data_IF_640033353110
#
_entry.id   IF_640033353110
#
_cell.length_a   1.000
_cell.length_b   1.000
_cell.length_c   1.000
_cell.angle_alpha   90.00
_cell.angle_beta   90.00
_cell.angle_gamma   90.00
#
_symmetry.space_group_name_H-M   'P 1'
#
loop_
_entity.id
_entity.type
_entity.pdbx_description
1 polymer ?
#
# COMPACT_ATOMS: atom_id res chain seq x y z
N UNK A 1 -10.36 14.74 -22.86
CA UNK A 1 -8.82 13.64 -22.31
C UNK A 1 -7.54 13.87 -23.03
N UNK A 2 -7.59 14.07 -23.98
CA UNK A 2 -6.22 14.01 -24.96
C UNK A 2 -5.80 15.75 -25.45
N UNK A 3 -6.62 16.67 -25.18
CA UNK A 3 -6.11 18.26 -24.67
C UNK A 3 -6.05 18.48 -23.30
N UNK A 4 -6.14 17.49 -22.60
CA UNK A 4 -5.89 17.72 -21.26
C UNK A 4 -4.33 17.32 -20.67
N UNK A 5 -4.15 16.04 -21.43
CA UNK A 5 -2.31 15.40 -21.48
C UNK A 5 -1.81 16.54 -22.43
N UNK A 6 -1.51 16.65 -23.56
CA UNK A 6 -1.32 17.53 -24.09
C UNK A 6 -0.79 18.39 -23.46
N UNK A 7 -1.50 19.43 -22.48
CA UNK A 7 -1.05 20.75 -21.54
C UNK A 7 -0.65 20.07 -20.53
N UNK A 8 0.51 18.63 -20.42
CA UNK A 8 1.03 18.29 -19.23
C UNK A 8 0.03 17.95 -17.91
N UNK A 9 -0.99 17.88 -17.98
CA UNK A 9 -1.54 17.45 -17.10
C UNK A 9 -1.77 15.88 -17.26
N UNK A 10 -1.77 15.30 -15.46
CA UNK A 10 -2.11 14.11 -15.09
C UNK A 10 -0.86 13.92 -14.33
N UNK A 11 -1.03 12.41 -13.58
CA UNK A 11 0.12 11.84 -12.96
C UNK A 11 1.12 10.92 -13.38
N UNK A 12 2.26 10.84 -12.89
CA UNK A 12 3.59 10.11 -13.17
C UNK A 12 4.04 9.50 -11.79
N UNK A 13 3.99 8.18 -11.99
CA UNK A 13 4.57 7.41 -11.11
C UNK A 13 6.00 6.66 -11.95
N UNK A 14 7.28 7.15 -11.47
CA UNK A 14 8.32 5.74 -11.57
C UNK A 14 8.55 4.82 -10.68
N UNK A 15 8.54 3.66 -11.46
CA UNK A 15 8.70 2.00 -10.47
C UNK A 15 10.01 1.98 -9.73
N UNK A 16 9.93 1.88 -8.39
CA UNK A 16 11.39 2.09 -7.85
C UNK A 16 12.66 1.30 -8.46
N UNK A 17 12.37 -0.21 -9.02
CA UNK A 17 13.88 -0.81 -8.93
C UNK A 17 13.57 -0.78 -11.29
N UNK A 18 12.43 -0.75 -11.67
CA UNK A 18 12.51 -1.25 -12.91
C UNK A 18 12.29 0.29 -14.03
N UNK A 19 12.24 1.26 -13.37
CA UNK A 19 12.09 2.21 -13.64
C UNK A 19 11.34 2.85 -14.87
N UNK A 20 10.23 1.98 -15.46
CA UNK A 20 9.44 2.48 -16.17
C UNK A 20 8.63 3.30 -15.39
N UNK A 21 7.74 4.34 -16.47
CA UNK A 21 7.08 5.16 -15.95
C UNK A 21 5.67 4.89 -16.42
N UNK A 22 4.55 5.21 -15.10
CA UNK A 22 3.33 5.41 -15.38
C UNK A 22 2.83 6.48 -15.17
N UNK A 23 2.13 6.57 -16.73
CA UNK A 23 1.42 8.01 -16.69
C UNK A 23 -0.32 7.81 -17.16
N UNK A 24 -0.93 8.54 -15.99
CA UNK A 24 -1.96 8.04 -15.63
C UNK A 24 -3.18 10.12 -15.12
N UNK A 25 -4.24 9.82 -15.74
CA UNK A 25 -5.14 11.00 -15.26
C UNK A 25 -5.74 10.83 -13.65
N UNK A 26 -6.00 10.10 -13.39
CA UNK A 26 -7.13 9.65 -12.16
C UNK A 26 -7.97 8.56 -13.02
N UNK A 27 -8.93 8.50 -12.01
CA UNK A 27 -10.31 7.25 -12.06
C UNK A 27 -11.00 8.05 -12.97
N UNK A 28 -11.84 7.50 -14.10
CA UNK A 28 -12.88 7.87 -14.49
C UNK A 28 -14.05 6.87 -14.55
N UNK A 29 -15.24 7.17 -14.55
CA UNK A 29 -16.44 6.51 -14.34
C UNK A 29 -17.93 7.35 -14.90
N UNK A 30 -18.27 7.46 -16.19
CA UNK A 30 -19.72 8.19 -16.65
C UNK A 30 -18.83 9.71 -15.92
N UNK A 31 -19.89 10.45 -14.91
CA UNK A 31 -19.85 11.67 -14.22
C UNK A 31 -19.31 11.45 -13.10
N UNK A 32 -18.89 10.42 -12.47
CA UNK A 32 -17.67 10.19 -11.65
C UNK A 32 -16.27 10.39 -11.75
N UNK A 33 -15.27 11.30 -11.48
CA UNK A 33 -13.94 11.68 -12.12
C UNK A 33 -13.08 12.30 -10.87
N UNK A 34 -12.28 11.18 -10.40
CA UNK A 34 -11.48 11.96 -9.14
C UNK A 34 -9.88 11.98 -9.99
N UNK A 35 -9.17 13.06 -9.80
CA UNK A 35 -8.43 13.87 -11.04
C UNK A 35 -7.20 13.27 -9.65
N UNK A 36 -5.96 13.56 -10.35
CA UNK A 36 -4.61 12.67 -8.96
C UNK A 36 -4.36 13.36 -9.83
N UNK A 37 -2.72 13.91 -8.45
CA UNK A 37 -1.45 15.00 -8.92
C UNK A 37 -0.45 14.32 -8.62
N UNK A 38 0.32 13.56 -9.01
CA UNK A 38 1.60 13.02 -8.49
C UNK A 38 2.55 13.44 -9.77
N UNK A 39 3.78 14.26 -8.98
CA UNK A 39 5.23 13.74 -10.23
C UNK A 39 6.61 13.99 -9.60
N UNK A 40 7.39 13.14 -10.26
CA UNK A 40 8.90 13.22 -9.62
C UNK A 40 9.01 14.62 -9.30
N UNK A 41 9.08 15.64 -10.09
CA UNK A 41 9.08 16.70 -10.53
C UNK A 41 8.56 18.39 -8.56
N UNK A 42 7.56 17.40 -8.23
CA UNK A 42 6.68 18.34 -7.69
C UNK A 42 7.26 17.82 -6.43
N UNK A 43 8.12 18.84 -5.81
CA UNK A 43 8.64 18.12 -4.33
C UNK A 43 8.44 18.91 -3.38
N UNK A 44 7.49 19.76 -3.22
CA UNK A 44 6.59 20.80 -2.68
C UNK A 44 5.47 20.71 -2.47
N UNK A 45 4.36 20.71 -1.01
CA UNK A 45 3.01 20.96 -1.04
C UNK A 45 2.60 21.51 -1.86
N UNK A 46 3.31 23.41 -1.64
CA UNK A 46 2.56 23.82 -2.75
C UNK A 46 2.94 24.03 -3.81
N UNK A 47 3.52 23.64 -4.66
CA UNK A 47 3.65 23.02 -6.00
C UNK A 47 2.82 21.99 -6.01
N UNK A 48 2.48 21.05 -5.62
CA UNK A 48 1.44 20.15 -6.11
C UNK A 48 -0.30 20.77 -5.58
N UNK A 49 -0.33 21.67 -4.96
CA UNK A 49 -1.35 22.51 -5.09
C UNK A 49 -1.63 23.07 -5.57
N UNK A 50 -0.79 24.00 -6.62
CA UNK A 50 -0.57 24.89 -7.61
C UNK A 50 -1.06 24.27 -8.57
N UNK A 51 -0.39 22.90 -8.63
CA UNK A 51 -1.03 21.96 -10.26
C UNK A 51 -2.03 21.56 -10.23
N UNK A 52 -2.40 21.30 -8.56
CA UNK A 52 -4.16 20.67 -9.10
C UNK A 52 -4.85 21.95 -9.53
N UNK A 53 -4.92 23.10 -8.83
CA UNK A 53 -5.89 24.33 -9.24
C UNK A 53 -6.07 24.31 -10.54
N UNK A 54 -4.23 24.79 -11.05
CA UNK A 54 -4.40 25.06 -12.62
C UNK A 54 -4.98 23.11 -13.42
N UNK A 55 -4.92 22.01 -12.99
CA UNK A 55 -5.46 21.26 -13.82
C UNK A 55 -6.68 20.96 -12.81
N UNK A 56 -7.74 21.33 -12.32
CA UNK A 56 -8.88 22.02 -11.69
C UNK A 56 -9.75 22.64 -12.90
N UNK A 57 -8.97 23.80 -12.93
CA UNK A 57 -9.44 24.88 -13.50
C UNK A 57 -9.68 24.55 -15.22
N UNK A 58 -8.73 23.66 -15.30
CA UNK A 58 -8.55 23.31 -16.97
C UNK A 58 -9.89 22.11 -17.17
N UNK A 59 -9.50 20.96 -16.33
CA UNK A 59 -11.34 20.52 -16.68
C UNK A 59 -12.71 20.90 -16.40
N UNK A 60 -12.58 21.74 -15.62
CA UNK A 60 -14.19 22.53 -15.07
C UNK A 60 -14.21 22.99 -16.76
N UNK A 61 -13.25 24.29 -17.66
CA UNK A 61 -12.88 25.25 -18.31
C UNK A 61 -13.40 24.20 -19.69
N UNK A 62 -12.41 22.62 -19.66
CA UNK A 62 -13.30 21.52 -20.66
C UNK A 62 -14.26 21.49 -20.87
N UNK A 63 -14.72 21.07 -19.70
CA UNK A 63 -16.55 20.28 -19.12
C UNK A 63 -17.26 21.23 -19.86
N UNK A 64 -17.30 22.07 -19.47
CA UNK A 64 -18.26 23.70 -19.79
C UNK A 64 -18.30 24.33 -21.04
N UNK A 65 -17.11 23.87 -21.78
CA UNK A 65 -16.84 23.93 -23.52
C UNK A 65 -17.36 23.23 -24.57
N UNK A 66 -17.59 22.06 -23.39
CA UNK A 66 -18.79 20.89 -23.70
C UNK A 66 -20.16 21.06 -23.44
N UNK A 67 -20.29 21.81 -22.49
CA UNK A 67 -22.27 21.46 -22.74
C UNK A 67 -22.48 21.24 -21.29
N UNK A 68 -21.25 20.57 -20.55
CA UNK A 68 -21.00 20.07 -19.28
C UNK A 68 -20.63 20.63 -17.87
N UNK A 69 -21.28 20.73 -16.80
CA UNK A 69 -20.68 21.39 -15.57
C UNK A 69 -20.46 20.62 -14.60
N UNK A 70 -19.19 20.95 -13.55
CA UNK A 70 -18.90 20.63 -12.42
C UNK A 70 -20.23 20.97 -11.52
N UNK A 71 -20.33 19.60 -10.29
CA UNK A 71 -21.08 20.46 -9.43
C UNK A 71 -19.95 20.72 -8.30
N UNK A 72 -19.68 21.90 -7.43
CA UNK A 72 -19.10 22.18 -6.95
C UNK A 72 -19.11 21.95 -5.27
N UNK A 73 -20.80 21.67 -5.20
CA UNK A 73 -21.40 21.04 -3.56
C UNK A 73 -20.53 19.28 -3.42
N UNK A 74 -20.56 18.71 -4.56
CA UNK A 74 -19.78 17.65 -4.86
C UNK A 74 -19.05 17.32 -5.03
N UNK A 75 -17.95 18.19 -5.41
CA UNK A 75 -16.33 18.39 -5.54
C UNK A 75 -15.61 18.63 -4.02
N UNK A 76 -14.60 18.32 -4.01
CA UNK A 76 -13.36 18.32 -3.30
C UNK A 76 -11.91 17.82 -3.63
N UNK A 77 -11.43 18.60 -2.67
CA UNK A 77 -9.90 18.42 -3.19
C UNK A 77 -9.23 17.79 -1.26
N UNK A 78 -8.06 17.18 -1.60
CA UNK A 78 -7.51 16.43 -0.62
C UNK A 78 -5.90 16.59 -1.08
N UNK A 79 -5.03 17.10 -0.13
CA UNK A 79 -3.45 17.01 0.14
C UNK A 79 -3.00 15.98 0.89
N UNK A 80 -2.36 15.16 0.32
CA UNK A 80 -1.45 14.08 0.66
C UNK A 80 0.23 14.44 0.99
N UNK A 81 0.35 15.80 2.08
CA UNK A 81 1.26 15.74 2.47
C UNK A 81 2.29 15.20 3.50
N UNK A 82 2.86 15.09 3.85
CA UNK A 82 3.97 14.58 4.75
C UNK A 82 4.76 15.20 6.16
N UNK A 83 5.20 14.85 6.98
CA UNK A 83 6.04 15.66 7.93
C UNK A 83 6.64 14.51 9.15
N UNK A 84 7.58 14.47 9.73
CA UNK A 84 8.28 13.04 10.57
C UNK A 84 8.65 13.89 12.22
N UNK A 85 8.31 13.18 12.62
CA UNK A 85 8.33 13.51 14.09
C UNK A 85 9.38 12.26 14.58
N UNK A 86 10.39 12.55 15.19
CA UNK A 86 11.02 11.21 15.21
C UNK A 86 11.79 10.20 14.51
N UNK A 87 12.06 10.54 13.31
CA UNK A 87 11.94 9.31 12.06
C UNK A 87 10.98 8.92 11.76
N UNK A 88 9.34 9.09 12.24
CA UNK A 88 8.24 8.10 11.96
C UNK A 88 7.82 8.88 11.01
N UNK A 89 7.30 8.75 10.02
CA UNK A 89 6.62 9.80 9.43
C UNK A 89 4.90 9.76 9.44
N UNK A 90 3.90 11.29 9.72
CA UNK A 90 2.89 11.13 9.45
C UNK A 90 2.11 11.96 8.66
N UNK A 91 0.83 11.95 8.17
CA UNK A 91 0.32 13.15 7.41
C UNK A 91 0.41 14.43 7.98
N UNK A 92 0.81 15.75 7.36
CA UNK A 92 0.83 16.72 7.60
C UNK A 92 -0.58 17.01 7.70
N UNK A 93 -0.63 18.16 8.16
CA UNK A 93 -2.21 19.12 8.57
C UNK A 93 -2.45 19.74 7.07
N UNK A 94 -3.64 20.00 6.18
CA UNK A 94 -4.06 20.60 5.33
C UNK A 94 -3.86 22.15 5.00
N UNK A 95 -3.19 22.29 3.83
CA UNK A 95 -3.11 23.86 3.32
C UNK A 95 -4.26 24.88 3.69
N UNK A 96 -4.55 25.63 4.32
CA UNK A 96 -4.94 26.90 4.03
C UNK A 96 -5.41 27.88 2.35
N UNK A 97 -5.87 26.84 1.30
CA UNK A 97 -5.93 27.28 0.40
C UNK A 97 -7.30 26.90 -0.06
N UNK A 98 -7.71 28.14 -0.73
CA UNK A 98 -9.50 28.86 -1.38
C UNK A 98 -8.55 27.93 -3.02
N UNK A 99 -9.16 26.51 -3.36
CA UNK A 99 -9.34 26.28 -4.48
C UNK A 99 -10.98 26.50 -5.26
N UNK A 100 -10.97 27.25 -6.92
CA UNK A 100 -11.84 27.58 -7.20
C UNK A 100 -11.94 27.21 -8.68
N UNK A 101 -13.11 26.92 -9.37
CA UNK A 101 -13.26 26.32 -10.14
C UNK A 101 -14.03 27.36 -11.59
N UNK A 102 -14.21 27.42 -12.78
CA UNK A 102 -15.17 27.61 -13.36
C UNK A 102 -16.39 27.39 -13.76
N UNK A 103 -17.29 28.45 -13.51
CA UNK A 103 -19.05 27.72 -13.46
C UNK A 103 -19.23 28.17 -15.43
N UNK A 104 -20.09 27.90 -15.58
CA UNK A 104 -20.55 27.76 -17.24
C UNK A 104 -20.77 29.18 -17.60
N UNK A 105 -21.21 30.15 -16.61
CA UNK A 105 -21.34 31.48 -17.03
C UNK A 105 -20.09 32.31 -16.76
N UNK A 106 -18.72 31.59 -16.32
CA UNK A 106 -18.16 32.65 -15.72
C UNK A 106 -17.60 32.70 -14.86
N UNK A 107 -18.43 33.09 -13.48
CA UNK A 107 -18.10 32.69 -12.30
C UNK A 107 -17.40 31.82 -11.71
N UNK A 108 -16.27 32.34 -10.77
CA UNK A 108 -16.07 30.98 -9.80
C UNK A 108 -16.60 30.44 -8.43
N UNK A 109 -16.60 29.48 -8.85
CA UNK A 109 -16.94 28.13 -7.29
C UNK A 109 -16.03 27.69 -6.69
N UNK A 110 -16.36 27.61 -5.43
CA UNK A 110 -15.10 27.63 -4.52
C UNK A 110 -15.65 25.90 -4.37
N UNK A 111 -14.25 24.84 -4.09
CA UNK A 111 -14.24 23.51 -3.79
C UNK A 111 -13.54 23.42 -2.33
N UNK A 112 -14.78 22.75 -1.86
CA UNK A 112 -14.43 21.88 -0.77
C UNK A 112 -12.88 21.13 -0.58
N UNK A 113 -12.01 21.29 0.96
CA UNK A 113 -11.22 21.07 1.24
C UNK A 113 -11.50 19.43 2.40
N UNK A 114 -10.87 18.52 1.85
CA UNK A 114 -11.03 17.83 2.61
C UNK A 114 -9.55 17.22 3.25
N UNK A 115 -9.64 16.26 4.66
CA UNK A 115 -8.34 15.78 5.24
C UNK A 115 -8.35 14.44 4.87
N UNK A 116 -7.13 13.72 4.66
CA UNK A 116 -6.65 12.64 4.44
C UNK A 116 -7.42 11.05 4.80
N UNK A 117 -8.29 11.74 6.15
CA UNK A 117 -8.72 10.69 6.59
C UNK A 117 -10.54 10.99 6.27
N UNK A 118 -11.04 12.02 5.38
CA UNK A 118 -12.07 12.15 4.85
C UNK A 118 -12.27 10.83 4.26
N UNK A 119 -12.96 9.97 4.26
CA UNK A 119 -14.05 9.11 3.77
C UNK A 119 -14.98 9.53 2.55
N UNK A 120 -14.42 8.74 1.43
CA UNK A 120 -15.70 8.72 0.53
C UNK A 120 -15.88 7.54 -0.08
N UNK A 121 -17.10 7.25 -1.11
CA UNK A 121 -17.50 6.74 -1.64
C UNK A 121 -17.48 7.27 -3.28
N UNK A 122 -16.95 6.18 -3.39
CA UNK A 122 -16.51 5.97 -5.15
C UNK A 122 -17.24 4.42 -5.81
N UNK A 123 -18.09 4.17 -6.29
CA UNK A 123 -18.40 3.55 -6.97
C UNK A 123 -18.59 2.29 -6.08
N UNK A 124 -19.18 2.39 -5.17
CA UNK A 124 -19.66 1.84 -4.03
C UNK A 124 -18.80 0.84 -3.15
N UNK A 125 -17.73 1.82 -3.53
CA UNK A 125 -16.36 1.50 -2.53
C UNK A 125 -16.32 2.80 -1.28
N UNK A 126 -16.03 2.42 0.26
CA UNK A 126 -15.66 3.10 1.02
C UNK A 126 -14.28 3.79 1.15
N UNK A 127 -13.60 4.12 1.00
CA UNK A 127 -11.90 4.48 0.76
C UNK A 127 -11.58 6.29 1.40
N UNK A 128 -10.36 6.22 2.28
CA UNK A 128 -9.97 7.49 2.40
C UNK A 128 -8.27 7.68 1.83
N UNK A 129 -7.85 8.59 2.13
CA UNK A 129 -6.28 8.61 1.34
C UNK A 129 -5.25 8.04 2.49
N UNK A 130 -5.84 7.88 3.76
CA UNK A 130 -5.25 7.48 4.62
C UNK A 130 -4.64 5.92 5.36
N UNK A 131 -5.48 5.28 3.84
CA UNK A 131 -6.09 3.98 3.95
C UNK A 131 -7.21 3.09 4.95
N UNK A 132 -7.55 4.07 5.94
CA UNK A 132 -8.53 3.34 6.76
C UNK A 132 -9.66 3.04 5.97
N UNK A 133 -10.10 1.37 6.32
CA UNK A 133 -10.96 0.71 5.72
C UNK A 133 -12.09 0.30 6.48
N UNK A 134 -12.20 1.01 7.90
CA UNK A 134 -13.09 0.77 8.73
C UNK A 134 -14.72 1.29 8.37
N UNK A 135 -14.58 2.05 7.63
CA UNK A 135 -16.13 2.84 7.02
C UNK A 135 -16.60 1.91 5.89
N UNK A 136 -15.69 1.09 5.10
CA UNK A 136 -16.28 0.42 4.21
C UNK A 136 -16.93 -1.28 5.11
N UNK A 137 -15.61 -1.55 6.03
CA UNK A 137 -16.00 -3.03 6.65
C UNK A 137 -17.58 -2.58 7.46
N UNK A 138 -17.95 -1.09 8.02
CA UNK A 138 -19.10 -1.00 9.05
C UNK A 138 -20.20 -1.40 7.75
N UNK A 139 -19.94 -0.16 6.71
CA UNK A 139 -21.19 0.10 5.45
C UNK A 139 -21.85 -1.12 4.76
N UNK A 140 -20.66 -1.57 4.05
CA UNK A 140 -20.86 -2.60 2.94
C UNK A 140 -20.49 -3.96 3.62
N UNK A 141 -20.16 -4.32 4.90
CA UNK A 141 -19.63 -5.55 5.50
C UNK A 141 -20.95 -5.66 6.40
N UNK A 142 -20.80 -5.41 7.61
CA UNK A 142 -21.67 -5.68 9.00
C UNK A 142 -22.92 -4.66 8.65
N UNK A 143 -22.91 -3.68 7.96
CA UNK A 143 -24.21 -2.98 7.73
C UNK A 143 -24.70 -3.97 7.06
N UNK A 144 -24.50 -4.32 5.77
CA UNK A 144 -25.14 -4.87 4.87
C UNK A 144 -25.63 -5.87 5.30
N UNK A 145 -25.07 -7.02 6.45
CA UNK A 145 -25.07 -8.14 7.27
C UNK A 145 -26.10 -7.94 7.96
N UNK A 146 -26.61 -6.58 8.89
CA UNK A 146 -27.39 -5.99 9.80
C UNK A 146 -28.69 -5.81 9.27
N UNK A 147 -28.75 -5.68 8.06
CA UNK A 147 -30.03 -5.27 7.44
C UNK A 147 -29.87 -6.83 6.52
N UNK A 148 -29.50 -7.00 6.16
CA UNK A 148 -29.89 -8.37 5.78
C UNK A 148 -30.77 -9.21 7.02
N UNK A 149 -29.96 -9.27 8.25
CA UNK A 149 -30.74 -10.22 9.52
C UNK A 149 -31.80 -9.73 9.65
N UNK A 150 -32.13 -8.40 9.75
CA UNK A 150 -33.23 -7.43 10.30
C UNK A 150 -34.49 -7.63 9.34
N UNK A 151 -34.43 -7.98 7.87
CA UNK A 151 -35.06 -8.71 6.97
C UNK A 151 -35.57 -10.33 7.02
N UNK A 152 -34.81 -11.40 7.42
CA UNK A 152 -34.53 -12.39 7.09
C UNK A 152 -35.76 -12.57 8.77
N UNK A 153 -35.16 -12.24 10.00
CA UNK A 153 -36.20 -11.94 10.75
C UNK A 153 -38.09 -12.02 10.73
N UNK A 154 -38.28 -10.89 9.69
CA UNK A 154 -39.82 -10.19 9.07
C UNK A 154 -39.88 -11.85 8.02
N UNK A 155 -39.08 -11.76 7.22
CA UNK A 155 -39.76 -12.75 6.39
C UNK A 155 -40.13 -14.29 6.49
N UNK A 156 -39.96 -14.81 7.74
CA UNK A 156 -40.11 -16.55 8.07
C UNK A 156 -39.73 -17.53 6.86
N UNK A 157 -38.82 -17.03 6.72
CA UNK A 157 -38.37 -18.00 5.44
C UNK A 157 -37.97 -19.72 6.04
N UNK A 158 -37.89 -20.68 5.58
CA UNK A 158 -37.69 -22.01 5.81
C UNK A 158 -36.31 -21.62 5.45
N UNK A 159 -35.28 -22.74 6.25
CA UNK A 159 -33.98 -22.48 6.51
C UNK A 159 -33.35 -22.94 5.14
N UNK A 160 -34.16 -23.65 4.79
CA UNK A 160 -33.23 -24.18 2.71
C UNK A 160 -32.92 -22.70 2.12
N UNK A 161 -34.03 -21.67 2.15
CA UNK A 161 -34.55 -20.64 1.35
C UNK A 161 -33.36 -19.41 1.94
N UNK A 162 -33.31 -19.36 3.59
CA UNK A 162 -32.66 -18.70 4.20
C UNK A 162 -30.77 -18.87 3.58
N UNK A 163 -30.27 -20.27 3.63
CA UNK A 163 -29.25 -20.69 2.89
C UNK A 163 -29.16 -19.66 1.41
N UNK A 164 -30.27 -19.90 0.65
CA UNK A 164 -29.96 -19.28 -0.72
C UNK A 164 -30.14 -17.88 -0.75
N UNK A 165 -30.81 -17.55 0.21
CA UNK A 165 -30.54 -15.75 0.34
C UNK A 165 -29.29 -15.47 1.16
N UNK A 166 -28.55 -15.74 1.95
CA UNK A 166 -27.38 -16.00 2.40
C UNK A 166 -26.49 -15.84 1.46
N UNK A 167 -25.92 -16.69 0.33
CA UNK A 167 -25.29 -16.98 -0.83
C UNK A 167 -25.31 -16.14 -1.52
N UNK A 168 -26.31 -16.36 -2.25
CA UNK A 168 -26.63 -15.33 -3.52
C UNK A 168 -27.44 -13.98 -3.36
N UNK A 169 -28.11 -13.28 -2.14
CA UNK A 169 -27.89 -12.04 -2.05
C UNK A 169 -27.51 -11.67 -1.28
N UNK A 170 -26.83 -12.09 -0.05
CA UNK A 170 -25.97 -11.60 1.07
C UNK A 170 -24.65 -10.99 0.60
N UNK A 171 -24.24 -12.26 0.02
CA UNK A 171 -22.95 -11.92 -0.46
C UNK A 171 -22.33 -11.61 -1.65
N UNK A 172 -23.75 -11.89 -2.25
CA UNK A 172 -23.64 -11.41 -3.49
C UNK A 172 -23.25 -9.63 -3.49
N UNK A 173 -24.18 -9.38 -2.59
CA UNK A 173 -23.56 -7.74 -2.41
C UNK A 173 -22.55 -7.21 -1.05
N UNK A 174 -22.29 -8.03 -0.18
CA UNK A 174 -20.76 -7.88 0.31
C UNK A 174 -19.42 -8.05 -0.51
N UNK A 175 -19.04 -9.08 -1.52
CA UNK A 175 -18.29 -9.14 -2.40
C UNK A 175 -17.95 -8.02 -3.12
N UNK A 176 -18.75 -7.64 -3.41
CA UNK A 176 -18.29 -5.66 -3.93
C UNK A 176 -17.41 -5.19 -3.07
N UNK A 177 -16.23 -4.95 -3.53
CA UNK A 177 -15.06 -4.51 -3.21
C UNK A 177 -14.52 -4.78 -1.63
N UNK A 178 -14.75 -5.84 -1.48
CA UNK A 178 -13.81 -6.38 -0.64
C UNK A 178 -12.57 -6.81 -0.24
N UNK A 179 -12.12 -6.89 -2.45
CA UNK A 179 -10.97 -7.13 -2.39
C UNK A 179 -9.62 -6.13 -2.54
N UNK A 180 -10.47 -4.88 -2.59
CA UNK A 180 -9.47 -3.93 -2.70
C UNK A 180 -8.93 -3.37 -1.17
N UNK A 181 -9.43 -3.40 -0.34
CA UNK A 181 -9.34 -3.35 1.35
C UNK A 181 -7.89 -3.57 1.63
N UNK A 182 -7.20 -2.67 2.29
CA UNK A 182 -5.89 -3.38 3.09
C UNK A 182 -6.09 -4.13 4.48
N UNK A 183 -7.12 -3.87 5.29
CA UNK A 183 -7.32 -4.13 6.60
C UNK A 183 -6.34 -5.11 7.05
N UNK A 184 -6.04 -4.69 8.45
CA UNK A 184 -5.05 -6.35 9.01
C UNK A 184 -5.67 -7.57 8.91
N UNK A 185 -4.86 -8.37 8.83
CA UNK A 185 -5.82 -9.96 8.94
C UNK A 185 -6.23 -10.03 10.73
N UNK A 186 -5.22 -9.33 11.60
CA UNK A 186 -6.32 -9.75 12.88
C UNK A 186 -7.42 -9.20 13.11
N UNK A 187 -8.10 -7.93 12.25
CA UNK A 187 -9.55 -7.21 12.36
C UNK A 187 -9.92 -7.84 11.56
N UNK A 188 -9.31 -8.47 10.17
CA UNK A 188 -10.62 -9.06 9.20
C UNK A 188 -11.08 -10.32 9.77
N UNK A 189 -9.93 -11.09 10.81
CA UNK A 189 -11.11 -12.09 11.54
C UNK A 189 -12.06 -11.76 12.31
N UNK A 190 -12.08 -10.81 12.56
CA UNK A 190 -13.04 -10.27 13.97
C UNK A 190 -14.91 -9.61 12.99
N UNK A 191 -14.63 -9.18 12.00
CA UNK A 191 -15.62 -8.38 11.32
C UNK A 191 -16.77 -9.16 11.55
N UNK A 192 -16.99 -10.41 10.81
CA UNK A 192 -18.42 -11.08 10.91
C UNK A 192 -18.52 -11.60 12.06
N UNK A 193 -17.90 -12.04 13.55
CA UNK A 193 -18.34 -12.62 14.41
C UNK A 193 -19.57 -12.54 15.19
N UNK A 194 -20.44 -10.95 15.18
CA UNK A 194 -21.76 -10.90 15.71
C UNK A 194 -22.46 -11.05 14.87
N UNK A 195 -22.50 -10.74 13.32
CA UNK A 195 -23.43 -11.15 12.60
C UNK A 195 -23.40 -12.69 12.45
N UNK A 196 -22.52 -13.51 12.14
CA UNK A 196 -22.65 -14.96 11.47
C UNK A 196 -23.29 -15.53 13.14
N UNK A 197 -23.13 -14.92 14.28
CA UNK A 197 -23.96 -15.67 15.48
C UNK A 197 -25.26 -15.12 15.40
N UNK A 198 -25.52 -14.23 14.59
CA UNK A 198 -27.31 -13.58 14.53
C UNK A 198 -28.01 -14.45 13.48
N UNK A 199 -26.88 -15.05 12.50
CA UNK A 199 -27.19 -15.66 11.21
C UNK A 199 -28.09 -16.92 11.17
N UNK A 200 -27.01 -17.39 12.64
CA UNK A 200 -27.39 -18.99 12.58
C UNK A 200 -29.20 -19.58 12.65
N UNK A 201 -29.61 -18.95 13.20
CA UNK A 201 -31.56 -19.30 13.71
C UNK A 201 -32.26 -19.51 12.00
N UNK A 202 -31.53 -18.53 11.69
CA UNK A 202 -32.40 -18.39 10.28
C UNK A 202 -32.09 -19.69 9.11
N UNK A 203 -30.71 -19.89 9.39
CA UNK A 203 -30.03 -20.84 8.97
C UNK A 203 -30.08 -22.48 8.99
N UNK A 204 -31.23 -22.39 9.91
CA UNK A 204 -31.88 -24.32 10.73
C UNK A 204 -30.40 -24.74 11.63
N UNK A 205 -29.47 -23.64 12.06
CA UNK A 205 -28.01 -24.30 13.01
C UNK A 205 -28.13 -23.89 14.18
N UNK A 206 -28.27 -24.21 15.15
CA UNK A 206 -28.34 -24.57 16.72
C UNK A 206 -27.07 -23.31 16.83
N UNK A 207 -27.64 -22.05 17.65
CA UNK A 207 -26.89 -21.16 17.65
C UNK A 207 -25.50 -20.97 18.85
N UNK A 208 -25.50 -22.23 19.34
CA UNK A 208 -24.53 -22.24 20.55
C UNK A 208 -23.19 -23.13 19.60
N UNK A 209 -23.26 -23.25 18.56
CA UNK A 209 -23.08 -24.10 17.76
C UNK A 209 -20.49 -23.32 17.78
N UNK A 210 -19.67 -23.51 18.15
CA UNK A 210 -18.57 -23.39 18.11
C UNK A 210 -18.56 -22.21 17.00
N UNK A 211 -18.01 -21.54 17.71
CA UNK A 211 -17.26 -20.18 16.16
C UNK A 211 -16.29 -20.36 14.71
N UNK A 212 -15.48 -21.37 15.65
CA UNK A 212 -14.45 -22.05 14.91
C UNK A 212 -14.87 -23.09 13.00
N UNK A 213 -16.42 -23.40 14.07
CA UNK A 213 -17.38 -24.38 13.40
C UNK A 213 -18.40 -24.16 12.43
N UNK A 214 -18.39 -22.62 12.56
CA UNK A 214 -19.40 -21.81 11.69
C UNK A 214 -19.13 -21.72 10.22
N UNK A 215 -17.47 -21.58 10.23
CA UNK A 215 -16.88 -20.85 9.02
C UNK A 215 -16.34 -22.10 8.15
N UNK A 216 -16.12 -23.00 8.97
CA UNK A 216 -15.11 -24.04 8.52
C UNK A 216 -15.91 -24.92 7.59
N UNK A 217 -15.40 -25.12 5.57
CA UNK A 217 -16.11 -26.01 5.08
C UNK A 217 -16.98 -27.21 5.85
N UNK A 218 -17.73 -27.51 4.73
CA UNK A 218 -19.02 -28.61 4.85
C UNK A 218 -18.09 -30.05 4.68
N UNK A 219 -16.95 -29.94 3.87
CA UNK A 219 -15.91 -31.38 3.40
C UNK A 219 -15.20 -31.35 4.56
N UNK A 220 -15.31 -30.26 5.25
CA UNK A 220 -14.55 -30.74 7.12
C UNK A 220 -15.32 -31.02 8.00
N UNK A 221 -16.63 -31.34 8.19
CA UNK A 221 -17.29 -30.97 8.83
C UNK A 221 -17.89 -29.91 9.78
N UNK A 222 -17.65 -28.80 8.80
CA UNK A 222 -18.47 -27.71 9.37
C UNK A 222 -20.25 -26.77 9.10
N UNK A 223 -20.28 -25.98 8.81
CA UNK A 223 -21.79 -25.60 8.70
C UNK A 223 -21.70 -25.23 7.59
N UNK A 224 -20.47 -23.83 6.80
CA UNK A 224 -20.40 -23.85 5.76
C UNK A 224 -20.71 -22.00 5.72
N UNK A 225 -20.83 -21.55 6.89
CA UNK A 225 -20.95 -19.91 6.55
C UNK A 225 -19.64 -19.63 6.09
N UNK A 226 -19.70 -18.73 4.74
CA UNK A 226 -18.62 -17.85 4.43
C UNK A 226 -17.47 -17.07 5.62
N UNK A 227 -16.42 -17.46 5.48
CA UNK A 227 -15.13 -16.81 6.34
C UNK A 227 -15.12 -14.91 5.45
N UNK A 228 -15.55 -14.10 6.39
CA UNK A 228 -14.65 -12.69 5.92
C UNK A 228 -13.68 -12.75 5.11
N UNK A 229 -12.62 -13.51 6.19
CA UNK A 229 -11.15 -13.26 6.08
C UNK A 229 -11.00 -13.86 4.57
N UNK A 230 -11.45 -15.57 4.72
CA UNK A 230 -11.10 -16.34 3.52
C UNK A 230 -11.54 -15.57 1.90
N UNK A 231 -12.90 -14.78 2.00
CA UNK A 231 -13.52 -14.93 0.75
C UNK A 231 -12.80 -13.51 0.60
N UNK A 232 -12.21 -12.32 0.88
CA UNK A 232 -11.47 -11.13 1.47
C UNK A 232 -9.83 -11.90 0.73
N UNK A 233 -9.41 -12.60 1.13
CA UNK A 233 -7.94 -13.14 0.50
C UNK A 233 -8.28 -13.91 -0.63
N UNK A 234 -9.38 -14.85 -1.07
CA UNK A 234 -9.39 -15.01 -2.52
C UNK A 234 -9.66 -14.22 -3.83
N UNK A 235 -10.59 -12.47 -2.94
CA UNK A 235 -10.69 -11.42 -3.94
C UNK A 235 -9.44 -11.19 -4.19
N UNK A 236 -8.53 -11.03 -3.12
CA UNK A 236 -7.37 -10.20 -3.52
C UNK A 236 -6.36 -10.99 -4.44
N UNK A 237 -6.23 -12.20 -4.33
CA UNK A 237 -5.77 -13.25 -4.96
C UNK A 237 -6.04 -13.44 -6.43
N UNK A 238 -7.68 -12.98 -6.87
CA UNK A 238 -8.14 -13.09 -7.88
C UNK A 238 -7.95 -11.82 -8.40
N UNK A 239 -7.98 -10.63 -7.61
CA UNK A 239 -7.20 -9.27 -8.79
C UNK A 239 -5.55 -9.47 -8.86
N UNK A 240 -4.78 -10.35 -8.01
CA UNK A 240 -3.54 -10.34 -8.56
C UNK A 240 -3.45 -11.20 -9.36
N UNK A 241 -4.16 -12.13 -9.89
CA UNK A 241 -4.32 -13.27 -11.46
C UNK A 241 -4.66 -12.36 -12.17
N UNK A 242 -5.80 -11.55 -12.10
CA UNK A 242 -6.32 -10.86 -13.09
C UNK A 242 -5.41 -9.91 -14.02
N UNK A 243 -4.83 -9.04 -12.96
CA UNK A 243 -4.56 -7.96 -13.26
C UNK A 243 -3.08 -7.92 -13.53
N UNK A 244 -2.10 -8.49 -12.48
CA UNK A 244 -0.64 -8.89 -12.63
C UNK A 244 0.04 -8.91 -13.98
N UNK A 245 0.93 -8.24 -14.32
CA UNK A 245 1.45 -8.62 -15.74
C UNK A 245 0.25 -8.13 -16.95
N UNK A 246 -0.95 -8.00 -16.48
CA UNK A 246 -1.73 -7.82 -17.93
C UNK A 246 -1.63 -6.82 -18.67
N UNK A 247 -0.29 -5.51 -18.16
CA UNK A 247 0.23 -4.57 -19.43
C UNK A 247 -0.96 -3.37 -19.15
N UNK A 248 -1.90 -3.34 -17.95
CA UNK A 248 -2.64 -2.51 -17.87
C UNK A 248 -2.20 -1.36 -17.13
N UNK A 249 -2.59 -0.22 -16.43
CA UNK A 249 -2.36 0.72 -15.64
C UNK A 249 -2.03 0.24 -14.30
N UNK A 250 -3.12 -0.45 -14.25
CA UNK A 250 -3.57 -1.04 -12.56
C UNK A 250 -2.39 -2.55 -12.59
N UNK A 251 -1.91 -3.39 -13.45
CA UNK A 251 -1.04 -3.85 -13.22
C UNK A 251 0.40 -3.51 -13.35
N UNK A 252 0.81 -2.14 -13.32
CA UNK A 252 1.66 -1.67 -13.62
C UNK A 252 1.71 -0.86 -12.19
N UNK A 253 0.51 0.03 -11.60
CA UNK A 253 0.55 0.02 -10.06
C UNK A 253 1.08 -1.03 -9.61
N UNK A 254 0.45 -2.52 -9.65
CA UNK A 254 0.80 -3.48 -8.33
C UNK A 254 2.27 -3.78 -8.50
N UNK A 255 2.98 -4.02 -9.90
CA UNK A 255 4.41 -4.37 -9.79
C UNK A 255 5.32 -3.05 -9.22
N UNK A 256 4.86 -1.67 -9.17
CA UNK A 256 5.49 -0.35 -8.71
C UNK A 256 5.19 -0.98 -6.99
N UNK A 257 4.24 -1.14 -6.54
CA UNK A 257 3.76 -1.43 -5.14
C UNK A 257 4.76 -2.48 -4.94
N UNK A 258 4.62 -3.27 -5.36
CA UNK A 258 5.84 -4.74 -5.01
C UNK A 258 7.12 -4.16 -4.71
N UNK A 259 7.95 -3.66 -6.06
CA UNK A 259 9.09 -3.32 -5.89
C UNK A 259 9.37 -1.99 -4.85
N UNK A 260 8.48 -1.34 -4.48
CA UNK A 260 8.64 -0.66 -3.37
C UNK A 260 8.81 -1.35 -1.86
N UNK A 261 7.50 -1.89 -2.17
CA UNK A 261 8.06 -3.23 -0.84
C UNK A 261 9.02 -3.93 -0.74
N UNK A 262 9.64 -4.48 -1.95
CA UNK A 262 10.89 -5.23 -2.35
C UNK A 262 11.98 -4.29 -1.51
N UNK A 263 12.10 -2.66 -1.99
CA UNK A 263 13.29 -1.84 -1.44
C UNK A 263 13.03 -1.74 -0.37
N UNK A 264 11.48 -1.68 0.75
CA UNK A 264 11.25 -1.58 1.90
C UNK A 264 12.04 -2.55 2.68
N UNK A 265 11.64 -3.91 2.32
CA UNK A 265 11.74 -5.03 3.58
C UNK A 265 13.54 -5.65 2.59
N UNK A 266 14.41 -4.67 2.04
CA UNK A 266 15.37 -5.04 1.41
C UNK A 266 15.75 -6.58 1.29
N UNK A 267 14.60 -7.26 0.00
CA UNK A 267 14.88 -8.11 -0.47
C UNK A 267 15.52 -8.71 -1.97
N UNK A 268 15.63 -9.75 -2.47
CA UNK A 268 16.20 -10.34 -3.64
C UNK A 268 15.10 -10.53 -4.74
N UNK A 269 14.22 -11.03 -4.52
CA UNK A 269 13.13 -11.32 -5.08
C UNK A 269 11.84 -10.89 -4.75
N UNK A 270 10.38 -11.56 -5.10
CA UNK A 270 9.31 -11.15 -5.05
C UNK A 270 9.26 -11.19 -3.06
N UNK A 271 8.63 -10.03 -2.64
CA UNK A 271 8.49 -9.73 -1.18
C UNK A 271 7.27 -10.96 -0.94
N UNK A 272 6.39 -11.18 -1.60
CA UNK A 272 5.38 -12.51 -1.07
C UNK A 272 6.63 -14.25 -0.86
N UNK A 273 7.64 -14.23 -1.09
CA UNK A 273 8.22 -15.51 -0.65
C UNK A 273 9.11 -15.50 0.75
N UNK A 274 8.99 -13.85 1.15
CA UNK A 274 9.97 -13.28 2.25
C UNK A 274 9.03 -14.08 3.81
N UNK A 275 9.72 -14.19 4.76
CA UNK A 275 8.98 -14.07 6.48
C UNK A 275 8.32 -13.34 6.62
N UNK A 276 7.11 -12.95 6.72
CA UNK A 276 5.89 -11.74 7.01
C UNK A 276 6.60 -11.42 8.34
N UNK A 277 6.37 -13.09 9.56
CA UNK A 277 6.47 -12.31 10.78
C UNK A 277 8.08 -11.66 11.38
N UNK A 278 8.74 -11.91 10.74
CA UNK A 278 10.18 -11.23 10.77
C UNK A 278 9.99 -10.01 9.94
N UNK A 279 9.54 -9.93 8.86
CA UNK A 279 9.63 -8.27 8.17
C UNK A 279 8.71 -7.79 7.68
N UNK A 280 7.46 -7.48 8.50
CA UNK A 280 6.12 -7.01 8.43
C UNK A 280 6.55 -5.38 9.07
N UNK A 281 7.39 -4.95 9.84
CA UNK A 281 7.45 -3.90 10.32
C UNK A 281 8.71 -3.22 10.31
N UNK A 282 9.08 -3.54 8.48
CA UNK A 282 9.86 -3.02 7.94
C UNK A 282 9.44 -2.06 6.81
N UNK A 283 7.97 -2.75 6.85
CA UNK A 283 7.18 -2.16 5.31
C UNK A 283 6.17 -1.09 5.42
N UNK A 284 5.89 -0.44 4.40
CA UNK A 284 4.48 0.41 4.68
C UNK A 284 3.43 0.04 4.71
N UNK A 285 2.79 0.21 5.29
CA UNK A 285 0.78 -0.66 4.86
C UNK A 285 0.78 -0.20 3.67
N UNK A 286 -0.10 -1.36 3.51
CA UNK A 286 -0.48 -1.21 1.27
C UNK A 286 -1.28 -2.26 1.08
N UNK A 287 -2.29 -2.55 0.57
CA UNK A 287 -2.70 -3.65 0.21
C UNK A 287 -2.15 -4.73 -0.61
N UNK A 288 -0.10 -4.37 -0.94
CA UNK A 288 0.38 -5.67 -1.51
C UNK A 288 1.00 -5.68 -0.11
N UNK A 289 1.15 -5.19 1.17
CA UNK A 289 1.98 -5.52 2.51
C UNK A 289 0.80 -6.67 3.42
N UNK A 290 -0.58 -6.05 2.76
CA UNK A 290 -1.84 -7.04 3.37
C UNK A 290 -2.11 -8.29 2.64
N UNK A 291 -1.49 -8.19 1.19
CA UNK A 291 -1.67 -9.64 0.37
C UNK A 291 -0.69 -10.77 1.46
N UNK A 292 0.69 -10.09 1.05
CA UNK A 292 1.83 -10.57 1.55
C UNK A 292 1.39 -11.62 3.33
N UNK A 293 0.81 -10.75 3.83
CA UNK A 293 0.67 -11.14 5.39
C UNK A 293 -0.12 -12.01 4.90
N UNK A 294 -1.66 -12.68 4.12
CA UNK A 294 -2.41 -13.39 4.43
C UNK A 294 -1.67 -14.55 3.79
N UNK A 295 -1.16 -14.25 2.41
CA UNK A 295 0.10 -15.61 1.77
C UNK A 295 0.96 -16.19 2.72
N UNK A 296 1.14 -15.85 3.84
CA UNK A 296 2.47 -15.86 4.64
C UNK A 296 1.35 -16.82 5.60
N UNK A 297 0.26 -16.19 6.24
CA UNK A 297 -0.47 -16.79 6.96
C UNK A 297 -1.39 -18.19 6.63
N UNK A 298 -1.64 -18.27 5.25
CA UNK A 298 -2.23 -19.26 4.81
C UNK A 298 -1.64 -20.20 4.45
N UNK A 299 0.03 -20.57 4.49
CA UNK A 299 0.93 -20.67 3.88
C UNK A 299 0.46 -20.98 2.18
N UNK A 300 0.36 -20.11 1.29
CA UNK A 300 -0.32 -20.19 0.06
C UNK A 300 1.38 -19.68 -0.96
N UNK A 301 2.04 -20.21 -1.58
CA UNK A 301 2.84 -19.88 -2.12
C UNK A 301 2.48 -19.22 -3.83
N UNK A 302 2.58 -17.84 -4.26
CA UNK A 302 2.21 -17.71 -5.25
C UNK A 302 3.59 -17.23 -5.81
N UNK A 303 3.84 -18.31 -7.18
CA UNK A 303 5.24 -17.80 -8.22
C UNK A 303 4.55 -16.75 -8.94
N UNK A 304 5.37 -15.98 -9.18
CA UNK A 304 5.31 -14.94 -10.14
C UNK A 304 6.29 -14.30 -11.11
N UNK A 305 6.23 -14.49 -12.41
CA UNK A 305 6.92 -14.07 -13.59
C UNK A 305 7.49 -12.53 -12.51
N UNK A 306 8.69 -12.50 -11.86
CA UNK A 306 9.30 -11.45 -11.20
C UNK A 306 10.77 -11.52 -10.42
N UNK A 307 11.60 -11.01 -11.95
CA UNK A 307 12.91 -10.92 -12.25
C UNK A 307 13.62 -10.89 -10.53
N UNK A 308 14.54 -11.63 -9.95
CA UNK A 308 15.36 -10.96 -9.26
C UNK A 308 16.82 -10.36 -9.41
N UNK A 309 16.98 -9.32 -8.08
CA UNK A 309 18.06 -8.67 -8.35
C UNK A 309 19.28 -9.32 -8.05
N UNK A 310 20.08 -9.36 -8.72
CA UNK A 310 21.34 -9.59 -9.39
C UNK A 310 22.41 -9.32 -8.08
N UNK A 311 22.71 -10.60 -7.25
CA UNK A 311 23.62 -10.09 -6.26
C UNK A 311 25.24 -9.33 -7.34
N UNK A 312 25.73 -8.54 -7.02
CA UNK A 312 27.02 -7.58 -7.38
C UNK A 312 28.05 -8.84 -7.48
N UNK A 313 28.20 -9.67 -6.40
CA UNK A 313 29.40 -10.29 -6.49
C UNK A 313 29.13 -12.09 -5.22
N UNK A 314 29.78 -12.56 -5.09
CA UNK A 314 29.75 -13.56 -4.22
C UNK A 314 29.89 -13.47 -2.89
N UNK A 315 30.57 -12.82 -2.39
CA UNK A 315 30.50 -12.70 -0.94
C UNK A 315 29.81 -11.17 -0.11
N UNK A 316 29.10 -10.89 -1.16
CA UNK A 316 27.47 -9.89 -0.97
C UNK A 316 26.58 -10.17 0.06
N UNK A 317 26.23 -9.41 0.12
CA UNK A 317 24.70 -9.84 1.29
C UNK A 317 23.98 -8.88 1.14
N UNK A 318 22.90 -9.17 1.29
CA UNK A 318 21.90 -8.09 2.06
C UNK A 318 22.07 -7.22 2.99
N UNK A 319 22.02 -5.98 3.44
CA UNK A 319 22.01 -5.42 4.97
C UNK A 319 20.73 -6.09 6.03
N UNK A 320 20.21 -6.20 5.85
CA UNK A 320 18.73 -6.72 6.38
C UNK A 320 18.87 -7.82 6.81
N UNK A 321 19.76 -8.93 6.05
CA UNK A 321 20.20 -10.45 6.41
C UNK A 321 20.90 -9.79 7.51
N UNK A 322 21.84 -9.16 7.09
CA UNK A 322 23.39 -9.03 8.33
C UNK A 322 22.75 -8.47 9.44
N UNK A 323 21.85 -7.52 9.73
CA UNK A 323 21.33 -7.16 10.48
C UNK A 323 20.51 -8.30 11.52
N UNK A 324 20.04 -9.19 10.96
CA UNK A 324 19.43 -10.14 11.74
C UNK A 324 19.94 -11.34 11.96
N UNK A 325 21.42 -11.50 11.41
CA UNK A 325 22.31 -12.46 11.55
C UNK A 325 22.75 -12.41 13.03
N UNK A 326 23.27 -10.87 13.07
CA UNK A 326 24.01 -9.98 14.25
C UNK A 326 22.65 -9.93 15.57
N UNK A 327 21.09 -10.45 15.37
CA UNK A 327 20.17 -10.88 16.59
C UNK A 327 19.33 -9.64 16.57
N UNK A 328 19.54 -8.23 15.74
CA UNK A 328 18.45 -7.46 15.88
C UNK A 328 17.18 -7.31 15.20
N UNK A 329 16.35 -7.60 16.34
CA UNK A 329 14.80 -8.00 15.43
C UNK A 329 13.79 -6.64 15.88
N UNK A 330 12.70 -6.46 15.95
CA UNK A 330 11.54 -5.52 16.29
C UNK A 330 12.09 -4.02 15.78
N UNK A 331 12.01 -3.02 16.43
CA UNK A 331 11.65 -2.04 16.68
C UNK A 331 13.17 -1.14 15.71
N UNK A 332 14.12 -2.13 16.91
CA UNK A 332 15.57 -2.42 16.44
C UNK A 332 16.46 -2.44 15.09
N UNK A 333 15.39 -3.29 14.59
CA UNK A 333 15.82 -3.71 12.62
C UNK A 333 15.16 -2.74 11.98
N UNK A 334 13.74 -2.45 12.69
CA UNK A 334 13.55 -1.10 11.60
C UNK A 334 14.22 0.37 12.08
N UNK A 335 14.89 0.26 12.66
CA UNK A 335 15.63 1.97 13.07
C UNK A 335 16.58 1.30 12.12
N UNK A 336 17.40 0.28 12.10
CA UNK A 336 18.98 0.10 11.22
C UNK A 336 18.37 0.07 9.92
N UNK A 337 16.94 -0.59 9.37
CA UNK A 337 16.25 -0.44 8.33
C UNK A 337 16.22 1.08 7.31
N UNK A 338 15.65 1.98 8.51
CA UNK A 338 15.62 3.03 8.09
C UNK A 338 16.80 4.10 7.86
N UNK A 339 17.98 3.79 8.07
CA UNK A 339 19.18 4.39 8.30
C UNK A 339 19.83 4.08 6.88
N UNK A 340 19.31 2.59 6.27
CA UNK A 340 20.00 1.94 5.61
C UNK A 340 18.83 2.56 4.14
N UNK A 341 18.22 2.84 4.27
CA UNK A 341 16.90 3.01 3.02
C UNK A 341 17.39 4.81 2.66
N UNK A 342 17.77 5.73 4.01
CA UNK A 342 17.97 6.78 4.10
C UNK A 342 19.36 7.07 2.96
N UNK A 343 20.38 6.16 3.26
CA UNK A 343 21.03 6.10 2.55
C UNK A 343 21.43 5.38 1.25
N UNK A 344 19.63 4.85 1.01
CA UNK A 344 19.89 4.12 -0.54
C UNK A 344 20.53 2.81 -0.51
N UNK A 345 21.04 1.85 0.45
CA UNK A 345 21.35 1.13 0.59
C UNK A 345 21.16 -0.33 0.58
N UNK A 346 20.92 -0.76 -0.52
CA UNK A 346 20.54 -2.87 -0.10
C UNK A 346 21.94 -3.83 0.02
N UNK A 347 22.87 -4.05 -0.33
CA UNK A 347 23.86 -4.54 -0.40
C UNK A 347 25.30 -3.93 0.51
N UNK A 348 26.06 -5.08 1.05
CA UNK A 348 27.07 -5.02 1.92
C UNK A 348 27.88 -3.72 1.09
N UNK A 349 28.32 -4.56 -0.39
CA UNK A 349 29.26 -3.56 -1.49
C UNK A 349 28.61 -2.27 -1.48
N UNK A 350 27.52 -1.65 -0.96
CA UNK A 350 27.07 -0.26 -0.70
C UNK A 350 27.35 0.64 -0.05
N UNK A 351 27.96 -0.27 0.80
CA UNK A 351 28.49 0.60 2.26
C UNK A 351 30.16 0.30 1.58
N UNK A 352 30.22 -0.51 1.31
CA UNK A 352 32.17 -0.52 1.52
C UNK A 352 33.07 0.20 0.35
N UNK A 353 34.24 0.32 0.82
CA UNK A 353 34.98 1.50 -0.13
C UNK A 353 35.27 0.46 -1.65
N UNK A 354 35.72 1.27 -2.52
CA UNK A 354 36.26 0.68 -3.94
C UNK A 354 36.50 -0.65 -4.33
N UNK A 355 38.00 -0.48 -2.89
CA UNK A 355 38.54 -1.77 -3.27
C UNK A 355 37.87 -3.04 -2.70
N UNK A 356 36.65 -3.12 -1.86
CA UNK A 356 36.11 -4.29 -0.93
C UNK A 356 36.44 -4.25 0.09
N UNK A 357 37.32 -4.07 0.62
CA UNK A 357 38.07 -4.67 1.86
C UNK A 357 37.55 -3.71 3.56
N UNK A 358 37.63 -2.36 3.20
CA UNK A 358 36.85 -1.84 4.33
C UNK A 358 35.61 -1.26 3.79
N UNK A 359 34.84 -0.73 5.21
CA UNK A 359 33.53 -0.22 5.10
C UNK A 359 34.03 1.55 5.05
N UNK A 360 33.22 2.37 4.14
CA UNK A 360 32.64 3.71 3.96
C UNK A 360 32.56 4.45 5.24
N UNK A 361 33.59 4.88 5.74
CA UNK A 361 33.25 5.71 7.67
C UNK A 361 32.54 6.84 6.93
N UNK A 362 32.19 7.10 5.93
CA UNK A 362 31.19 8.40 5.90
C UNK A 362 30.12 8.11 5.89
N UNK A 363 29.63 6.82 5.41
CA UNK A 363 28.55 6.11 5.47
C UNK A 363 28.06 5.54 6.72
N UNK A 364 28.90 5.82 7.45
CA UNK A 364 28.28 4.64 9.61
C UNK A 364 28.55 6.14 9.81
N UNK A 365 29.06 7.36 9.63
CA UNK A 365 29.02 8.68 10.93
C UNK A 365 28.44 9.73 10.32
N UNK A 366 27.18 9.03 9.00
CA UNK A 366 26.04 9.64 8.84
C UNK A 366 26.56 11.05 8.20
N UNK A 367 26.13 10.91 6.62
CA UNK A 367 26.26 12.11 6.02
C UNK A 367 25.96 13.22 5.80
N UNK A 368 26.11 14.79 5.89
CA UNK A 368 24.86 15.75 5.71
C UNK A 368 23.70 15.84 5.44
N UNK A 369 24.05 15.36 3.88
CA UNK A 369 23.20 15.16 2.93
C UNK A 369 23.48 14.17 1.65
N UNK A 370 22.60 12.63 1.71
CA UNK A 370 23.01 11.88 0.63
C UNK A 370 22.53 12.35 -0.84
N UNK A 371 23.80 12.18 -1.37
CA UNK A 371 23.66 12.68 -2.66
C UNK A 371 21.98 12.47 -3.78
N UNK A 372 21.39 13.32 -4.43
CA UNK A 372 20.38 12.83 -5.00
C UNK A 372 20.52 11.62 -6.14
N UNK A 373 21.36 11.46 -6.60
CA UNK A 373 22.36 10.72 -8.26
C UNK A 373 22.73 9.57 -7.63
N UNK A 374 22.69 9.03 -6.14
CA UNK A 374 23.71 7.71 -5.73
C UNK A 374 22.87 6.45 -6.39
N UNK A 375 22.07 5.84 -6.92
CA UNK A 375 21.36 5.35 -6.88
C UNK A 375 20.31 5.00 -8.11
N UNK A 376 20.13 4.16 -8.94
CA UNK A 376 19.56 4.19 -10.29
C UNK A 376 18.27 3.56 -9.31
N UNK A 377 18.00 3.12 -8.58
CA UNK A 377 16.88 2.69 -7.84
C UNK A 377 16.15 4.00 -7.21
N UNK A 378 15.05 4.36 -6.62
CA UNK A 378 14.63 5.18 -6.27
C UNK A 378 13.72 5.18 -4.56
N UNK A 379 14.28 5.11 -4.05
CA UNK A 379 14.20 4.85 -2.32
C UNK A 379 13.24 5.35 -1.52
N UNK A 380 12.44 4.45 -0.47
CA UNK A 380 11.29 5.52 0.05
C UNK A 380 12.14 6.64 0.67
N UNK A 381 11.32 7.73 1.06
CA UNK A 381 12.12 9.23 1.52
C UNK A 381 11.87 8.41 3.32
N UNK A 382 13.04 8.43 3.89
CA UNK A 382 13.30 7.98 5.47
C UNK A 382 14.09 9.44 6.04
N UNK A 383 13.69 9.84 6.55
CA UNK A 383 14.29 10.49 8.33
C UNK A 383 14.64 9.81 9.36
N UNK A 384 15.93 9.40 9.36
CA UNK A 384 15.87 8.33 10.83
C UNK A 384 16.26 9.24 12.22
N UNK A 385 15.78 8.59 13.05
CA UNK A 385 16.23 9.41 14.51
C UNK A 385 17.46 9.66 14.80
N UNK A 386 17.77 10.53 15.63
CA UNK A 386 19.46 10.28 16.35
C UNK A 386 19.11 8.59 16.92
N UNK A 387 18.47 8.29 17.22
CA UNK A 387 18.67 7.19 18.07
C UNK A 387 19.42 6.08 17.13
N UNK A 388 17.90 6.05 16.03
CA UNK A 388 18.77 5.06 15.08
C UNK A 388 20.18 5.62 14.52
N UNK A 389 20.34 6.33 14.11
CA UNK A 389 22.03 6.73 13.88
C UNK A 389 22.65 6.23 15.17
N UNK A 390 22.38 6.38 16.56
CA UNK A 390 23.28 5.92 17.24
C UNK A 390 23.76 4.22 17.12
N UNK A 391 22.56 3.50 16.81
CA UNK A 391 21.90 2.05 16.69
C UNK A 391 23.15 1.94 15.45
N UNK A 392 23.24 2.36 14.42
CA UNK A 392 23.82 2.57 13.08
C UNK A 392 25.44 2.32 13.50
N UNK A 393 25.97 3.24 13.74
CA UNK A 393 26.90 3.11 14.50
C UNK A 393 27.52 2.27 15.28
N UNK A 394 26.54 1.46 16.38
CA UNK A 394 27.31 0.66 16.85
C UNK A 394 27.42 -0.64 16.24
N UNK A 395 26.21 -0.83 15.40
CA UNK A 395 26.23 -2.15 14.49
C UNK A 395 27.43 -1.83 13.75
N UNK A 396 27.44 -1.18 12.90
CA UNK A 396 28.75 -1.08 11.88
C UNK A 396 30.24 -1.21 13.15
N UNK A 397 30.40 -0.36 14.09
CA UNK A 397 31.50 -0.29 14.73
C UNK A 397 31.97 -2.34 15.35
N UNK A 398 30.58 -2.72 15.78
CA UNK A 398 30.80 -4.26 16.16
C UNK A 398 31.16 -5.33 15.10
N UNK A 399 30.59 -5.13 13.75
CA UNK A 399 30.61 -5.58 12.87
C UNK A 399 32.13 -5.62 12.55
N UNK A 400 32.22 -4.00 11.84
CA UNK A 400 33.97 -4.03 11.64
C UNK A 400 35.08 -4.48 12.31
N UNK A 401 35.96 -5.05 11.31
CA UNK A 401 37.38 -4.92 12.23
C UNK A 401 38.38 -4.07 12.36
N UNK A 402 39.61 -3.74 12.74
CA UNK A 402 40.51 -2.48 12.78
C UNK A 402 40.24 -1.87 11.87
N UNK A 403 40.43 -0.65 12.00
CA UNK A 403 40.40 0.67 10.49
C UNK A 403 39.38 0.27 9.83
N UNK A 404 37.88 0.42 10.30
CA UNK A 404 36.52 0.16 9.19
C UNK A 404 36.86 -1.46 8.34
N UNK A 405 37.82 -2.41 8.58
CA UNK A 405 38.18 -3.68 7.55
C UNK A 405 37.25 -4.36 7.72
N UNK A 406 36.86 -4.77 6.80
CA UNK A 406 35.26 -6.37 6.45
C UNK A 406 36.38 -7.61 6.44
N UNK A 407 35.28 -8.61 7.64
CA UNK A 407 36.52 -9.63 8.04
C UNK A 407 36.52 -10.50 7.01
N UNK A 408 35.65 -10.50 5.77
CA UNK A 408 35.61 -11.25 4.19
C UNK A 408 35.34 -10.08 3.36
N UNK A 409 36.92 -10.05 2.46
CA UNK A 409 36.89 -9.27 1.20
C UNK A 409 35.81 -9.29 0.15
N UNK A 410 34.92 -8.03 -0.22
CA UNK A 410 33.73 -8.82 -1.25
C UNK A 410 34.18 -9.18 -1.91
N UNK A 411 35.53 -9.53 -2.90
CA UNK A 411 36.10 -10.46 -3.96
C UNK A 411 35.97 -9.66 -5.01
N UNK A 412 35.53 -10.44 -6.27
CA UNK A 412 35.46 -9.90 -7.95
C UNK A 412 34.15 -9.50 -8.16
N UNK A 413 33.97 -8.68 -8.54
CA UNK A 413 32.65 -8.01 -9.24
C UNK A 413 31.98 -8.79 -10.28
N UNK A 414 30.69 -9.65 -10.57
CA UNK A 414 30.29 -10.41 -11.15
C UNK A 414 28.60 -9.64 -12.18
N UNK A 415 28.64 -8.85 -11.24
CA UNK A 415 27.24 -7.72 -11.60
C UNK A 415 27.45 -5.81 -11.28
N UNK A 416 27.13 -5.42 -11.93
CA UNK A 416 27.25 -3.92 -11.77
C UNK A 416 25.96 -3.67 -10.47
N UNK A 417 26.22 -2.64 -9.56
CA UNK A 417 25.53 -1.89 -8.28
C UNK A 417 24.60 -1.45 -9.41
N UNK A 418 23.72 -0.92 -8.42
CA UNK A 418 22.50 -0.08 -8.24
C UNK A 418 22.81 1.24 -8.07
N UNK A 419 24.59 1.36 -7.34
CA UNK A 419 24.40 3.37 -7.13
C UNK A 419 25.99 3.46 -8.08
#
# INVERSE_FOLDING_TARGET
MHCYKSRGFGSRITSPISGFVIDFLGEIYMDDTDLIVTHPDLETPEAVVERLSLLAEAWASGLNSTGGTINPDKSRWMLASYEWLNGIWGYSQQPQVDLTIPLPDGTPAPISNGQVTTVEKSLGVWSAIDGNDSKHTEENVTGKTAGWINKMRNAHLPARMGWVAYRFKLWAGIRYGIATLAIPLAEARGVLHTENFQCLSFLGINRNAKREWRTLHRAFGGIGLFSFTVKHTIGMINMLIQHYGAGSTLAQKMTTSMEALQLEIGCIGSPFGENYDELHLLATASWTKSLWERLHYYKFCVHLDYPPLLLPGKCNALLVRLFRDAGYKGHLLQDLNRCRLYLKLLFLSDIATACGRFINAGLVLRPDSPDKGVSAFVFPNERPSSGAWRLWLEFWTAFAGPGWSLRTPLGLWDHPTHR
#
